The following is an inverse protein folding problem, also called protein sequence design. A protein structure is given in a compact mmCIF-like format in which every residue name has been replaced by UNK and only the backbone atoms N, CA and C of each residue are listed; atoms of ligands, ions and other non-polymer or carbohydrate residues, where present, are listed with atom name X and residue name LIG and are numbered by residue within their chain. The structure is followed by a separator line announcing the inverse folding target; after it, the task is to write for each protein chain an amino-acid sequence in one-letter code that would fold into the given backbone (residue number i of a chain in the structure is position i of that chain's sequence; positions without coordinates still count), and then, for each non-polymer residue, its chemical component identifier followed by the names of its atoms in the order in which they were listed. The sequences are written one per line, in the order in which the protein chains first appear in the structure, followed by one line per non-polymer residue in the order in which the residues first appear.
data_IF_079544511208
#
_entry.id   IF_079544511208
#
_cell.length_a   1.000
_cell.length_b   1.000
_cell.length_c   1.000
_cell.angle_alpha   90.00
_cell.angle_beta   90.00
_cell.angle_gamma   90.00
#
_symmetry.space_group_name_H-M   'P 1'
#
loop_
_entity.id
_entity.type
_entity.pdbx_description
1 polymer ?
#
# COMPACT_ATOMS: atom_id res chain seq x y z
N UNK A 1 7.09 -24.27 22.63
CA UNK A 1 6.52 -23.16 21.96
C UNK A 1 6.55 -22.46 20.53
N UNK A 2 5.33 -23.14 20.22
CA UNK A 2 5.56 -23.17 18.62
C UNK A 2 5.75 -21.77 17.39
N UNK A 3 6.70 -21.62 17.32
CA UNK A 3 6.53 -19.90 16.77
C UNK A 3 5.98 -20.38 15.23
N UNK A 4 5.12 -20.94 14.62
CA UNK A 4 4.86 -21.11 12.95
C UNK A 4 3.71 -20.47 13.03
N UNK A 5 3.41 -19.66 13.74
CA UNK A 5 2.28 -18.48 12.68
C UNK A 5 3.40 -16.95 12.50
N UNK A 6 4.09 -17.35 11.88
CA UNK A 6 4.53 -16.53 10.87
C UNK A 6 3.59 -15.55 9.97
N UNK A 7 2.46 -14.86 10.47
CA UNK A 7 1.62 -13.81 9.84
C UNK A 7 2.48 -13.50 8.77
N UNK A 8 2.31 -14.05 7.10
CA UNK A 8 2.63 -13.99 6.15
C UNK A 8 2.50 -12.04 5.71
N UNK A 9 3.55 -11.45 5.70
CA UNK A 9 3.45 -10.11 4.82
C UNK A 9 3.04 -10.32 3.42
N UNK A 10 3.05 -11.39 3.05
CA UNK A 10 2.73 -11.42 1.63
C UNK A 10 0.76 -11.61 1.26
N UNK A 11 0.51 -10.93 0.67
CA UNK A 11 -1.11 -10.38 0.44
C UNK A 11 -1.17 -12.24 0.25
N UNK A 12 -2.60 -12.14 0.79
CA UNK A 12 -3.45 -13.19 1.13
C UNK A 12 -4.13 -13.35 -0.28
N UNK A 13 -4.36 -12.22 -1.01
CA UNK A 13 -4.68 -12.15 -2.45
C UNK A 13 -3.94 -12.76 -3.47
N UNK A 14 -2.77 -12.77 -3.40
CA UNK A 14 -1.44 -13.05 -4.12
C UNK A 14 -1.01 -14.59 -3.52
N UNK A 15 -1.10 -14.70 -2.62
CA UNK A 15 -0.68 -16.49 -2.09
C UNK A 15 -1.47 -17.34 -1.55
N UNK A 16 -2.93 -17.22 -1.74
CA UNK A 16 -3.91 -17.76 -1.59
C UNK A 16 -3.91 -19.28 -2.79
N UNK A 17 -3.82 -18.45 -4.75
CA UNK A 17 -4.29 -19.22 -5.36
C UNK A 17 -2.51 -19.98 -6.10
N UNK A 18 -1.68 -19.56 -5.35
CA UNK A 18 -0.20 -20.19 -6.12
C UNK A 18 -0.02 -21.15 -5.71
N UNK A 19 0.96 -22.19 -6.39
CA UNK A 19 1.40 -22.93 -6.25
C UNK A 19 2.47 -23.04 -5.10
N UNK A 20 2.51 -24.49 -3.92
CA UNK A 20 3.35 -24.09 -2.85
C UNK A 20 4.68 -23.48 -2.97
N UNK A 21 5.36 -23.57 -4.19
CA UNK A 21 6.23 -23.35 -4.80
C UNK A 21 6.69 -21.48 -5.06
N UNK A 22 5.42 -21.35 -5.61
CA UNK A 22 5.19 -19.82 -5.91
C UNK A 22 5.30 -19.27 -4.76
N UNK A 23 4.25 -19.69 -3.45
CA UNK A 23 4.07 -18.81 -2.57
C UNK A 23 4.72 -18.61 -1.80
N UNK A 24 6.12 -19.80 -1.69
CA UNK A 24 7.31 -19.49 -1.37
C UNK A 24 8.31 -18.56 -1.42
N UNK A 25 8.52 -18.57 -2.68
CA UNK A 25 8.89 -17.54 -3.52
C UNK A 25 8.81 -15.94 -3.11
N UNK A 26 7.15 -15.66 -3.37
CA UNK A 26 6.71 -14.55 -3.00
C UNK A 26 6.96 -14.24 -1.23
N UNK A 27 6.25 -15.26 -0.34
CA UNK A 27 6.84 -15.02 1.07
C UNK A 27 8.22 -14.09 1.24
N UNK A 28 9.19 -14.69 0.29
CA UNK A 28 10.56 -14.56 0.65
C UNK A 28 10.47 -12.90 0.40
N UNK A 29 10.22 -12.94 -0.84
CA UNK A 29 10.10 -11.30 -1.17
C UNK A 29 9.66 -9.95 -0.71
N UNK A 30 8.80 -11.14 0.23
CA UNK A 30 7.84 -9.90 1.40
C UNK A 30 8.61 -10.04 2.65
N UNK A 31 9.56 -10.54 2.76
CA UNK A 31 10.41 -10.83 3.97
C UNK A 31 11.40 -9.40 4.52
N UNK A 32 11.45 -8.92 3.32
CA UNK A 32 12.53 -7.46 3.21
C UNK A 32 11.61 -6.04 3.43
N UNK A 33 11.62 -5.90 4.86
CA UNK A 33 10.59 -4.76 4.82
C UNK A 33 11.24 -3.34 4.79
N UNK A 34 12.16 -2.89 4.30
CA UNK A 34 13.34 -1.96 4.14
C UNK A 34 13.13 -1.86 2.44
N UNK A 35 12.98 -2.98 1.66
CA UNK A 35 12.35 -2.31 -0.10
C UNK A 35 11.42 -1.66 -0.04
N UNK A 36 11.59 -1.03 -0.96
CA UNK A 36 10.73 -0.06 -1.94
C UNK A 36 9.27 -1.00 -2.18
N UNK A 37 8.33 -0.42 -2.96
CA UNK A 37 7.18 -0.44 -3.00
C UNK A 37 7.82 -0.62 -4.96
N UNK A 38 8.75 -0.29 -5.61
CA UNK A 38 9.19 -0.34 -6.21
C UNK A 38 10.02 -1.54 -6.66
N UNK A 39 10.76 -1.97 -6.13
CA UNK A 39 11.57 -2.64 -5.64
C UNK A 39 10.24 -4.50 -5.69
N UNK A 40 10.02 -4.28 -5.15
CA UNK A 40 8.66 -5.46 -4.56
C UNK A 40 8.03 -5.64 -5.87
N UNK A 41 7.55 -4.84 -6.24
CA UNK A 41 6.85 -4.95 -7.61
C UNK A 41 7.94 -5.47 -8.95
N UNK A 42 9.12 -5.28 -9.28
CA UNK A 42 9.98 -5.69 -9.69
C UNK A 42 10.88 -6.64 -9.44
N UNK A 43 10.68 -7.44 -8.27
CA UNK A 43 11.00 -9.05 -8.12
C UNK A 43 10.09 -9.71 -8.25
N UNK A 44 8.44 -9.37 -8.27
CA UNK A 44 7.76 -10.13 -8.40
C UNK A 44 7.54 -10.72 -9.73
N UNK A 45 7.40 -9.32 -10.92
CA UNK A 45 7.81 -9.22 -11.88
C UNK A 45 8.74 -9.99 -12.55
N UNK A 46 10.02 -10.19 -12.00
CA UNK A 46 11.20 -11.24 -12.31
C UNK A 46 10.67 -12.58 -12.56
N UNK A 47 10.20 -12.84 -11.11
CA UNK A 47 9.60 -14.26 -10.53
C UNK A 47 8.74 -14.74 -11.90
N UNK A 48 7.31 -13.59 -11.79
CA UNK A 48 6.43 -14.63 -12.66
C UNK A 48 6.67 -14.48 -14.42
N UNK A 49 7.79 -13.83 -14.54
CA UNK A 49 8.21 -13.87 -15.94
C UNK A 49 8.97 -14.67 -16.62
N UNK A 50 9.72 -15.35 -15.49
CA UNK A 50 10.61 -16.86 -15.51
C UNK A 50 9.85 -17.65 -16.52
N UNK A 51 10.69 -18.34 -17.03
CA UNK A 51 10.21 -19.37 -18.34
C UNK A 51 9.24 -21.16 -17.46
N UNK A 52 9.89 -20.63 -16.34
CA UNK A 52 9.85 -22.29 -15.60
C UNK A 52 8.51 -21.84 -14.21
N UNK A 53 7.87 -20.70 -14.41
CA UNK A 53 6.80 -20.21 -13.66
C UNK A 53 5.82 -21.07 -14.84
N UNK A 54 4.61 -21.63 -13.85
CA UNK A 54 3.04 -21.73 -14.57
C UNK A 54 2.25 -20.92 -15.22
N UNK A 55 1.33 -21.14 -16.39
CA UNK A 55 0.81 -20.09 -16.48
C UNK A 55 -0.03 -19.95 -15.50
N UNK A 56 -1.20 -20.94 -15.22
CA UNK A 56 -1.82 -20.64 -13.69
C UNK A 56 -1.37 -19.73 -12.95
N UNK A 57 -0.05 -19.96 -12.10
CA UNK A 57 0.79 -18.72 -11.13
C UNK A 57 0.75 -17.17 -11.78
N UNK A 58 1.16 -17.50 -13.30
CA UNK A 58 1.34 -15.96 -13.98
C UNK A 58 -0.10 -15.29 -14.29
N UNK A 59 -1.40 -15.90 -14.18
CA UNK A 59 -2.66 -15.80 -13.93
C UNK A 59 -3.21 -14.87 -12.87
N UNK A 60 -2.43 -15.69 -11.66
CA UNK A 60 -2.57 -15.09 -10.00
C UNK A 60 -2.50 -13.80 -9.83
N UNK A 61 -0.98 -13.89 -10.41
CA UNK A 61 -0.44 -12.38 -10.47
C UNK A 61 -0.85 -11.48 -11.19
N UNK A 62 -1.00 -11.95 -12.60
CA UNK A 62 -1.66 -10.47 -13.22
C UNK A 62 -2.69 -9.95 -13.16
N UNK A 63 -3.58 -11.25 -12.36
CA UNK A 63 -5.56 -10.50 -11.54
C UNK A 63 -4.54 -9.71 -10.15
N UNK A 64 -3.99 -9.93 -9.88
CA UNK A 64 -3.28 -9.73 -8.16
C UNK A 64 -3.06 -8.20 -8.53
N UNK A 65 -2.08 -7.74 -9.07
CA UNK A 65 -1.81 -6.74 -9.78
C UNK A 65 -2.86 -5.58 -10.21
N UNK A 66 -3.47 -6.26 -11.44
CA UNK A 66 -4.76 -5.58 -11.36
C UNK A 66 -5.65 -4.93 -9.98
N UNK A 67 -5.99 -6.07 -9.48
CA UNK A 67 -7.10 -5.69 -7.76
C UNK A 67 -6.91 -4.70 -7.00
N UNK A 68 -5.33 -4.90 -7.13
CA UNK A 68 -4.10 -4.36 -5.91
C UNK A 68 -4.02 -2.72 -6.23
N UNK A 69 -3.59 -2.48 -7.49
CA UNK A 69 -3.75 -1.43 -8.31
C UNK A 69 -4.91 -0.06 -8.44
N UNK A 70 -6.09 -1.45 -8.96
CA UNK A 70 -7.62 -0.97 -8.72
C UNK A 70 -8.30 -0.54 -7.63
N UNK A 71 -7.74 -1.18 -6.16
CA UNK A 71 -8.17 -1.15 -4.80
C UNK A 71 -7.53 0.09 -4.50
N UNK A 72 -6.15 0.14 -4.99
CA UNK A 72 -5.52 1.62 -4.41
C UNK A 72 -6.46 2.73 -5.03
N UNK A 73 -5.96 3.05 -5.64
CA UNK A 73 -6.59 3.66 -6.98
C UNK A 73 -8.02 4.71 -6.47
N UNK A 74 -9.15 3.19 -5.70
CA UNK A 74 -10.57 3.45 -5.60
C UNK A 74 -10.55 4.31 -4.07
N UNK A 75 -9.42 3.51 -3.14
CA UNK A 75 -9.03 4.03 -2.17
C UNK A 75 -8.67 5.56 -1.67
N UNK A 76 -7.52 5.82 -2.90
CA UNK A 76 -7.01 7.02 -2.85
C UNK A 76 -8.30 8.49 -3.33
N UNK A 77 -9.05 7.97 -4.47
CA UNK A 77 -10.57 8.62 -4.71
C UNK A 77 -11.58 8.75 -3.91
N UNK A 78 -11.63 8.29 -2.81
CA UNK A 78 -12.46 8.18 -2.03
C UNK A 78 -12.22 9.09 -0.90
N UNK A 79 -11.08 8.80 -0.47
CA UNK A 79 -9.96 9.95 0.33
C UNK A 79 -10.15 11.49 -0.19
N UNK A 80 -10.16 11.62 -1.32
CA UNK A 80 -9.92 12.80 -2.37
C UNK A 80 -11.47 13.09 -2.64
N UNK A 81 -12.65 12.26 -2.26
CA UNK A 81 -13.92 12.71 -2.60
C UNK A 81 -14.55 13.82 -1.54
N UNK A 82 -13.81 12.95 0.02
CA UNK A 82 -14.29 13.43 0.94
C UNK A 82 -13.37 14.42 1.07
N UNK A 83 -12.46 14.23 0.95
CA UNK A 83 -11.42 15.84 1.27
C UNK A 83 -11.83 17.13 0.25
N UNK A 84 -12.62 16.92 -0.80
CA UNK A 84 -13.04 17.79 -1.75
C UNK A 84 -14.82 18.05 -0.42
N UNK A 85 -15.45 17.34 -0.17
CA UNK A 85 -16.48 17.56 0.20
C UNK A 85 -16.21 18.65 1.84
N UNK A 86 -15.12 18.24 2.08
CA UNK A 86 -14.64 18.86 3.79
C UNK A 86 -14.43 20.64 3.47
N UNK A 87 -14.75 21.64 4.29
CA UNK A 87 -14.51 23.28 4.14
C UNK A 87 -12.91 23.12 4.82
N UNK A 88 -11.84 22.27 3.92
CA UNK A 88 -10.82 22.51 4.92
C UNK A 88 -10.34 23.42 4.58
N UNK A 89 -9.57 24.02 5.20
CA UNK A 89 -8.43 25.05 5.05
C UNK A 89 -7.02 25.37 3.96
N UNK A 90 -6.43 26.02 3.93
CA UNK A 90 -5.73 26.08 2.77
C UNK A 90 -4.38 24.99 3.55
N UNK A 91 -4.04 25.16 4.73
CA UNK A 91 -2.69 24.66 5.69
C UNK A 91 -3.49 22.99 5.83
N UNK A 92 -4.54 22.70 5.80
CA UNK A 92 -4.95 21.37 6.07
C UNK A 92 -4.91 20.53 4.39
N UNK A 93 -5.45 21.45 3.64
CA UNK A 93 -5.56 20.78 2.21
C UNK A 93 -3.89 20.67 2.01
N UNK A 94 -2.49 21.45 2.15
CA UNK A 94 -1.30 21.68 2.37
C UNK A 94 -0.57 20.42 2.79
N UNK A 95 -1.51 20.02 4.10
CA UNK A 95 -0.88 18.81 5.10
C UNK A 95 -1.22 17.13 4.14
N UNK A 96 -2.58 17.30 3.47
CA UNK A 96 -3.17 16.06 2.66
C UNK A 96 -2.65 16.20 1.40
N UNK A 97 -2.06 16.93 1.18
CA UNK A 97 -1.27 16.81 -0.16
C UNK A 97 -0.09 16.27 0.26
N UNK A 98 0.41 16.62 1.10
CA UNK A 98 1.86 16.29 1.22
C UNK A 98 1.91 15.01 1.50
N UNK A 99 0.77 14.59 2.69
CA UNK A 99 0.91 13.36 3.08
C UNK A 99 0.45 12.22 1.82
N UNK A 100 -0.45 12.73 1.08
CA UNK A 100 -0.79 12.07 -0.47
C UNK A 100 0.58 11.49 -1.05
N UNK A 101 1.42 12.71 -1.55
CA UNK A 101 2.51 12.59 -2.08
C UNK A 101 3.63 11.53 -1.10
N UNK A 102 3.68 11.88 -0.42
CA UNK A 102 4.57 10.54 0.58
C UNK A 102 3.72 8.87 0.26
N UNK A 103 2.71 8.80 0.08
CA UNK A 103 2.00 7.39 0.26
C UNK A 103 2.25 6.89 -1.18
N UNK A 104 2.07 7.76 -1.94
CA UNK A 104 1.99 7.70 -3.38
C UNK A 104 3.46 7.24 -3.79
N UNK A 105 4.55 7.79 -3.15
CA UNK A 105 5.95 7.72 -3.36
C UNK A 105 6.30 6.07 -3.67
N UNK A 106 6.56 5.81 -4.75
CA UNK A 106 6.62 4.27 -4.84
C UNK A 106 8.20 3.99 -4.52
N UNK A 107 8.71 5.34 -4.15
CA UNK A 107 10.72 5.00 -4.56
C UNK A 107 11.16 4.86 -2.98
N UNK A 108 9.99 4.98 -1.84
CA UNK A 108 10.86 4.73 -0.56
C UNK A 108 10.23 3.76 0.15
N UNK A 109 10.52 2.64 1.22
CA UNK A 109 10.12 1.91 2.19
C UNK A 109 8.73 1.74 2.46
N UNK A 110 7.82 0.74 2.46
CA UNK A 110 6.47 1.23 3.18
C UNK A 110 7.05 2.32 5.16
N UNK A 111 8.14 1.63 5.80
CA UNK A 111 8.63 1.90 6.78
C UNK A 111 8.80 3.49 6.62
N UNK A 112 9.75 3.77 5.64
CA UNK A 112 9.93 5.17 5.60
C UNK A 112 8.84 5.90 5.30
N UNK A 113 7.71 5.44 4.14
CA UNK A 113 6.73 6.19 4.28
C UNK A 113 5.96 6.48 4.92
N UNK A 114 5.77 6.01 6.36
CA UNK A 114 5.25 6.00 7.51
C UNK A 114 6.25 7.16 8.56
N UNK A 115 7.52 7.11 8.43
CA UNK A 115 7.68 7.76 9.31
C UNK A 115 8.00 9.44 8.43
N UNK A 116 7.81 9.12 7.23
CA UNK A 116 7.76 10.34 6.35
C UNK A 116 6.63 11.23 6.84
N UNK A 117 5.37 10.11 6.34
CA UNK A 117 3.92 10.79 6.80
C UNK A 117 4.19 11.56 8.52
N UNK A 118 4.16 10.73 9.57
CA UNK A 118 4.90 11.32 10.97
C UNK A 118 5.61 12.40 11.41
N UNK A 119 6.54 12.74 10.41
CA UNK A 119 7.11 14.14 10.27
C UNK A 119 6.46 14.79 9.77
N UNK A 120 5.80 14.69 8.23
CA UNK A 120 5.16 15.44 8.30
C UNK A 120 4.11 16.44 8.83
N UNK A 121 2.92 15.32 9.80
CA UNK A 121 1.88 15.30 10.50
C UNK A 121 2.22 16.29 11.74
N UNK A 122 3.99 15.96 12.15
CA UNK A 122 4.28 16.47 13.69
C UNK A 122 4.76 18.15 13.34
N UNK A 123 5.04 18.23 11.94
CA UNK A 123 5.11 20.02 11.11
C UNK A 123 4.09 20.57 10.96
N UNK A 124 2.66 20.03 11.15
CA UNK A 124 1.59 20.56 11.17
C UNK A 124 0.97 20.86 12.73
N UNK A 125 -0.02 22.23 12.58
CA UNK A 125 -1.14 22.15 14.09
C UNK A 125 -1.83 21.05 14.61
N UNK A 126 -1.65 20.82 15.58
CA UNK A 126 -2.72 19.67 15.94
C UNK A 126 -4.23 19.97 15.53
N UNK A 127 -4.72 21.37 15.21
CA UNK A 127 -5.83 21.26 14.71
C UNK A 127 -5.83 21.11 12.71
N UNK A 128 -4.93 21.16 12.10
CA UNK A 128 -4.64 20.92 10.93
C UNK A 128 -4.13 19.49 10.81
N UNK A 129 -3.66 18.74 11.75
CA UNK A 129 -3.72 17.29 11.75
C UNK A 129 -5.11 16.46 11.89
N UNK A 130 -5.41 17.05 13.34
CA UNK A 130 -6.91 16.42 13.48
C UNK A 130 -7.69 16.57 12.30
N UNK A 131 -8.37 17.72 11.65
CA UNK A 131 -8.79 18.13 10.99
C UNK A 131 -8.80 17.40 9.74
N UNK A 132 -7.41 16.38 9.15
CA UNK A 132 -6.73 16.01 7.93
C UNK A 132 -7.23 14.56 8.30
N UNK A 133 -7.02 14.11 9.59
CA UNK A 133 -7.63 12.89 10.16
C UNK A 133 -8.82 12.47 9.78
N UNK A 134 -9.61 13.31 10.51
CA UNK A 134 -10.91 13.19 10.57
C UNK A 134 -11.52 12.94 9.16
N UNK A 135 -11.36 13.90 8.23
CA UNK A 135 -12.04 13.92 6.87
C UNK A 135 -11.22 12.87 6.26
N UNK A 136 -9.99 11.68 6.34
CA UNK A 136 -9.90 11.04 5.76
C UNK A 136 -10.16 9.80 6.17
N UNK A 137 -10.38 9.57 7.78
CA UNK A 137 -11.06 8.59 8.61
C UNK A 137 -13.09 8.55 8.24
N UNK A 138 -13.45 9.64 7.77
CA UNK A 138 -14.82 10.09 7.29
C UNK A 138 -14.85 9.54 5.55
N UNK A 139 -14.31 9.68 5.26
CA UNK A 139 -14.21 9.29 3.42
C UNK A 139 -14.06 7.72 3.53
N UNK A 140 -13.20 7.46 4.57
CA UNK A 140 -13.12 5.78 4.02
C UNK A 140 -14.38 4.95 4.58
N UNK A 141 -14.97 5.92 5.59
CA UNK A 141 -16.25 5.16 6.54
C UNK A 141 -17.39 5.54 5.97
N UNK A 142 -17.45 6.15 4.91
CA UNK A 142 -18.62 6.56 4.39
C UNK A 142 -18.92 5.64 3.34
N UNK A 143 -20.60 4.79 3.29
CA UNK A 143 -21.05 4.00 2.52
C UNK A 143 -21.32 4.71 1.74
#
# INVERSE_FOLDING_TARGET
MDDTQLKTLAPILLTQDLSANMKKEVENVYEDRDQTKAELVSQLDIIFNDTSVSSADKAVYAKYIKESNAKEAQIVAKIEAGINATDLTPSQKALYAKIKAIFQNQDISGKKSEEQIEVAKKSASDEDRIAVETAIIAALTKE
#
